data_IF_951180953269
#
_entry.id   IF_951180953269
#
_cell.length_a   1.000
_cell.length_b   1.000
_cell.length_c   1.000
_cell.angle_alpha   90.00
_cell.angle_beta   90.00
_cell.angle_gamma   90.00
#
_symmetry.space_group_name_H-M   'P 1'
#
loop_
_entity.id
_entity.type
_entity.pdbx_description
1 polymer ?
#
# COMPACT_ATOMS: atom_id res chain seq x y z
N UNK A 1 -99.26 11.08 -11.24
CA UNK A 1 -98.34 11.58 -9.81
C UNK A 1 -99.07 12.52 -9.07
N UNK A 2 -98.64 12.51 -7.74
CA UNK A 2 -98.96 13.26 -6.49
C UNK A 2 -98.07 14.37 -6.50
N UNK A 3 -98.73 15.35 -6.39
CA UNK A 3 -97.72 16.58 -6.58
C UNK A 3 -97.65 16.81 -4.91
N UNK A 4 -96.14 16.66 -4.62
CA UNK A 4 -95.86 17.11 -3.16
C UNK A 4 -95.27 18.46 -3.49
N UNK A 5 -96.14 19.25 -2.56
CA UNK A 5 -95.55 20.61 -2.18
C UNK A 5 -94.86 20.56 -0.97
N UNK A 6 -93.83 21.27 -1.49
CA UNK A 6 -92.66 21.47 -0.03
C UNK A 6 -93.25 22.89 0.38
N UNK A 7 -93.17 23.02 1.19
CA UNK A 7 -93.75 24.76 2.24
C UNK A 7 -92.21 24.69 2.86
N UNK A 8 -91.59 25.44 2.61
CA UNK A 8 -89.98 25.93 3.61
C UNK A 8 -91.08 26.35 4.83
N UNK A 9 -91.13 25.67 5.96
CA UNK A 9 -91.33 26.46 7.74
C UNK A 9 -90.07 26.75 8.11
N UNK A 10 -89.99 27.52 9.07
CA UNK A 10 -89.16 27.97 9.49
C UNK A 10 -89.58 27.90 11.39
N UNK A 11 -89.21 27.13 11.85
CA UNK A 11 -89.47 26.65 13.17
C UNK A 11 -88.72 27.71 14.02
N UNK A 12 -89.34 28.01 14.82
CA UNK A 12 -88.52 29.48 15.93
C UNK A 12 -88.90 28.78 17.41
N UNK A 13 -88.15 28.07 17.80
CA UNK A 13 -88.46 28.08 19.64
C UNK A 13 -88.86 28.89 20.16
N UNK A 14 -89.40 28.80 21.66
CA UNK A 14 -89.31 30.29 21.81
C UNK A 14 -88.02 30.10 22.83
N UNK A 15 -87.21 31.33 23.15
CA UNK A 15 -86.19 31.85 23.05
C UNK A 15 -85.66 32.75 24.29
N UNK A 16 -84.75 32.58 24.98
CA UNK A 16 -84.18 33.80 26.19
C UNK A 16 -82.76 33.66 26.92
N UNK A 17 -82.13 34.25 27.48
CA UNK A 17 -80.94 34.29 28.16
C UNK A 17 -81.43 33.28 29.18
N UNK A 18 -80.58 32.13 29.68
CA UNK A 18 -80.45 31.32 30.79
C UNK A 18 -81.67 31.87 32.01
N UNK A 19 -80.57 33.38 32.82
CA UNK A 19 -81.24 34.27 33.39
C UNK A 19 -82.49 34.80 33.66
N UNK A 20 -82.90 34.97 32.37
CA UNK A 20 -84.87 35.03 32.21
C UNK A 20 -85.53 34.05 31.88
N UNK A 21 -85.00 33.27 31.66
CA UNK A 21 -85.96 32.12 31.53
C UNK A 21 -86.23 31.76 33.12
N UNK A 22 -85.30 31.38 33.89
CA UNK A 22 -84.86 31.31 35.69
C UNK A 22 -85.98 32.28 36.40
N UNK A 23 -85.96 33.66 35.56
CA UNK A 23 -86.50 34.75 36.57
C UNK A 23 -87.95 34.30 36.38
N UNK A 24 -88.86 34.16 34.75
CA UNK A 24 -90.03 34.08 34.82
C UNK A 24 -90.59 32.16 35.12
N UNK A 25 -89.42 31.25 35.10
CA UNK A 25 -89.82 30.13 35.82
C UNK A 25 -91.06 29.22 34.87
N UNK A 26 -91.76 29.88 34.26
CA UNK A 26 -93.08 28.83 33.54
C UNK A 26 -92.63 27.86 33.82
N UNK A 27 -94.02 26.68 33.81
CA UNK A 27 -94.51 25.59 33.19
C UNK A 27 -94.36 25.26 31.51
N UNK A 28 -93.37 24.65 31.24
CA UNK A 28 -93.21 24.65 30.00
C UNK A 28 -94.28 23.13 29.38
N UNK A 29 -94.60 23.93 28.27
CA UNK A 29 -95.93 22.58 27.60
C UNK A 29 -95.22 21.59 27.29
N UNK A 30 -96.00 19.99 27.54
CA UNK A 30 -95.47 19.01 27.20
C UNK A 30 -95.13 18.23 25.90
N UNK A 31 -93.60 18.76 25.75
CA UNK A 31 -92.97 18.56 24.31
C UNK A 31 -92.61 19.62 23.31
N UNK A 32 -92.34 20.79 24.31
CA UNK A 32 -92.48 21.94 23.81
C UNK A 32 -91.03 22.31 23.65
N UNK A 33 -90.21 22.56 22.90
CA UNK A 33 -88.65 22.80 23.04
C UNK A 33 -88.74 24.13 23.84
N UNK A 34 -87.65 24.70 24.45
CA UNK A 34 -87.08 25.48 25.08
C UNK A 34 -85.67 25.95 24.42
N UNK A 35 -84.72 27.09 24.60
CA UNK A 35 -83.59 27.80 24.51
C UNK A 35 -82.96 28.78 25.01
N UNK A 36 -82.12 28.64 25.55
CA UNK A 36 -81.11 29.43 26.06
C UNK A 36 -80.03 29.47 25.22
N UNK A 37 -80.15 31.27 25.03
CA UNK A 37 -79.51 31.36 23.47
C UNK A 37 -77.83 32.26 24.50
N UNK A 38 -77.38 32.04 25.39
CA UNK A 38 -76.30 32.52 26.07
C UNK A 38 -75.56 31.48 26.58
N UNK A 39 -76.12 29.92 26.80
CA UNK A 39 -75.89 28.64 27.06
C UNK A 39 -75.76 27.97 25.78
N UNK A 40 -76.49 28.15 24.92
CA UNK A 40 -76.70 27.25 23.82
C UNK A 40 -77.37 25.67 24.72
N UNK A 41 -77.94 25.73 25.43
CA UNK A 41 -78.81 24.87 25.92
C UNK A 41 -80.17 24.74 25.37
N UNK A 42 -80.69 23.46 25.67
CA UNK A 42 -82.26 23.48 25.59
C UNK A 42 -83.09 22.69 26.38
N UNK A 43 -83.97 22.46 26.90
CA UNK A 43 -85.20 21.93 28.02
C UNK A 43 -86.43 21.46 27.13
N UNK A 44 -86.90 20.61 27.40
CA UNK A 44 -88.09 20.04 26.52
C UNK A 44 -89.28 19.66 27.71
N UNK A 45 -90.24 20.87 27.64
CA UNK A 45 -91.21 20.53 28.97
C UNK A 45 -92.34 19.47 29.09
N UNK A 46 -92.49 19.24 30.11
CA UNK A 46 -93.20 17.44 30.24
C UNK A 46 -94.84 18.40 30.77
N UNK A 47 -95.46 19.49 30.57
CA UNK A 47 -96.21 20.08 31.16
C UNK A 47 -96.59 20.33 32.61
N UNK A 48 -95.31 19.78 33.33
CA UNK A 48 -95.90 19.96 34.60
C UNK A 48 -94.48 20.74 35.37
N UNK A 49 -93.66 20.40 35.23
CA UNK A 49 -92.40 20.78 35.64
C UNK A 49 -92.06 21.89 35.05
N UNK A 50 -91.42 22.93 36.67
CA UNK A 50 -91.19 24.84 35.82
C UNK A 50 -89.59 24.90 35.49
N UNK A 51 -90.08 25.62 34.87
CA UNK A 51 -88.46 25.47 34.36
C UNK A 51 -86.97 25.58 34.78
N UNK A 52 -86.97 26.24 36.42
CA UNK A 52 -85.68 25.89 37.09
C UNK A 52 -85.51 24.39 36.88
N UNK A 53 -86.43 23.41 37.65
CA UNK A 53 -86.83 21.94 37.65
C UNK A 53 -86.68 21.31 36.74
N UNK A 54 -87.02 21.64 35.47
CA UNK A 54 -86.61 20.90 34.00
C UNK A 54 -85.50 20.37 33.79
N UNK A 55 -84.45 19.01 33.35
CA UNK A 55 -83.29 18.42 33.02
C UNK A 55 -83.18 19.31 31.59
N UNK A 56 -81.74 19.71 31.27
CA UNK A 56 -80.96 19.77 30.09
C UNK A 56 -81.54 19.00 29.41
N UNK A 57 -82.19 18.71 28.34
CA UNK A 57 -81.59 17.95 26.81
C UNK A 57 -80.01 17.38 26.58
N UNK A 58 -79.91 16.57 27.10
CA UNK A 58 -78.65 15.94 26.20
C UNK A 58 -78.17 15.01 25.84
N UNK A 59 -77.54 14.91 24.80
CA UNK A 59 -77.07 13.62 23.99
C UNK A 59 -76.60 12.53 24.96
N UNK A 60 -76.36 11.29 24.51
CA UNK A 60 -75.77 10.07 25.00
C UNK A 60 -74.51 10.72 24.68
N UNK A 61 -73.95 10.58 26.37
CA UNK A 61 -72.40 10.46 26.34
C UNK A 61 -71.88 9.53 25.95
N UNK A 62 -70.66 10.11 25.10
CA UNK A 62 -69.61 9.45 23.69
C UNK A 62 -68.54 8.58 24.89
N UNK A 63 -68.41 7.34 24.45
CA UNK A 63 -67.30 6.69 25.45
C UNK A 63 -65.83 7.24 24.99
N UNK A 64 -65.21 7.20 25.55
CA UNK A 64 -63.74 7.67 25.34
C UNK A 64 -62.53 6.63 25.78
N UNK A 65 -61.61 6.63 24.84
CA UNK A 65 -60.88 6.10 25.04
C UNK A 65 -59.97 6.22 26.86
N UNK A 66 -59.90 4.86 27.29
CA UNK A 66 -59.60 4.73 29.33
C UNK A 66 -58.13 4.71 28.83
N UNK A 67 -57.77 4.01 28.17
CA UNK A 67 -56.10 2.95 28.23
C UNK A 67 -55.83 3.03 26.81
N UNK A 68 -54.74 2.73 27.02
CA UNK A 68 -53.71 2.15 25.85
C UNK A 68 -52.74 1.18 26.38
N UNK A 69 -52.52 0.06 25.77
CA UNK A 69 -51.50 -0.84 26.41
C UNK A 69 -50.60 -1.64 25.38
N UNK A 70 -49.27 -1.51 25.10
CA UNK A 70 -48.91 -2.72 24.59
C UNK A 70 -48.14 -3.97 25.61
N UNK A 71 -48.37 -5.45 25.07
CA UNK A 71 -47.73 -6.34 25.88
C UNK A 71 -46.12 -6.78 25.23
N UNK A 72 -45.53 -7.69 26.49
CA UNK A 72 -44.21 -7.86 26.02
C UNK A 72 -43.92 -8.51 24.58
N UNK A 73 -44.92 -9.46 24.29
CA UNK A 73 -45.04 -10.16 22.87
C UNK A 73 -45.46 -9.05 21.90
N UNK A 74 -45.94 -8.24 21.99
CA UNK A 74 -46.06 -6.54 21.23
C UNK A 74 -47.95 -6.45 20.73
N UNK A 75 -48.40 -7.53 21.70
CA UNK A 75 -50.00 -7.07 20.68
C UNK A 75 -50.02 -5.46 21.64
N UNK A 76 -51.00 -4.50 20.68
CA UNK A 76 -51.60 -3.15 20.97
C UNK A 76 -52.99 -3.55 21.54
N UNK A 77 -53.35 -3.21 22.57
CA UNK A 77 -54.88 -2.98 22.76
C UNK A 77 -55.11 -1.44 23.50
N UNK A 78 -56.30 -1.44 23.04
CA UNK A 78 -57.13 0.16 23.39
C UNK A 78 -58.43 -0.22 24.20
N UNK A 79 -58.50 0.68 25.75
CA UNK A 79 -59.81 0.71 25.98
C UNK A 79 -60.69 2.07 25.84
N UNK A 80 -62.06 1.21 25.28
CA UNK A 80 -62.80 2.04 25.00
C UNK A 80 -64.04 1.82 26.29
N UNK A 81 -64.23 2.82 27.24
CA UNK A 81 -64.61 2.51 28.76
C UNK A 81 -64.21 1.40 29.38
N UNK A 82 -65.16 0.74 29.22
CA UNK A 82 -64.58 -0.94 30.57
C UNK A 82 -64.38 -1.76 28.84
N UNK A 83 -64.32 -1.60 28.10
CA UNK A 83 -64.50 -2.73 26.52
C UNK A 83 -63.01 -2.70 25.84
N UNK A 84 -62.02 -3.68 25.97
CA UNK A 84 -60.99 -4.03 25.48
C UNK A 84 -61.05 -4.42 23.43
N UNK A 85 -60.11 -3.64 22.97
CA UNK A 85 -59.77 -3.93 21.66
C UNK A 85 -58.90 -3.91 21.41
N UNK A 86 -57.85 -5.29 20.73
CA UNK A 86 -56.85 -5.49 20.30
C UNK A 86 -57.11 -5.36 18.68
N UNK A 87 -55.64 -4.55 18.87
CA UNK A 87 -55.36 -4.14 17.57
C UNK A 87 -54.13 -4.51 16.48
N UNK A 88 -54.20 -5.85 17.47
CA UNK A 88 -52.60 -6.67 16.90
C UNK A 88 -51.30 -6.79 17.23
N UNK A 89 -50.32 -7.21 16.73
CA UNK A 89 -48.54 -7.33 17.15
C UNK A 89 -48.12 -6.41 16.04
N UNK A 90 -47.34 -5.32 16.98
CA UNK A 90 -46.95 -4.42 16.10
C UNK A 90 -45.55 -4.29 16.44
N UNK A 91 -45.11 -5.72 16.49
CA UNK A 91 -43.29 -5.91 16.52
C UNK A 91 -43.03 -6.55 15.41
N UNK A 92 -42.21 -5.99 14.61
CA UNK A 92 -41.65 -6.67 13.22
C UNK A 92 -40.81 -7.94 14.22
N UNK A 93 -40.86 -9.36 12.74
CA UNK A 93 -39.82 -10.18 13.30
C UNK A 93 -38.31 -9.86 13.30
N UNK A 94 -37.99 -10.14 13.99
CA UNK A 94 -36.15 -10.30 14.10
C UNK A 94 -35.76 -10.78 12.23
N UNK A 95 -34.83 -9.91 11.61
CA UNK A 95 -34.39 -10.50 10.39
C UNK A 95 -33.20 -11.68 11.20
N UNK A 96 -32.81 -12.97 10.32
CA UNK A 96 -32.06 -13.54 10.27
C UNK A 96 -30.74 -12.86 10.56
N UNK A 97 -29.83 -13.68 11.37
CA UNK A 97 -28.32 -12.85 11.07
C UNK A 97 -27.73 -13.38 9.87
N UNK A 98 -26.85 -12.17 9.15
CA UNK A 98 -26.57 -12.44 8.48
C UNK A 98 -25.33 -13.57 8.34
N UNK A 99 -24.44 -14.31 6.96
CA UNK A 99 -23.95 -15.37 6.63
C UNK A 99 -22.48 -14.76 7.12
N UNK A 100 -21.41 -15.46 7.55
CA UNK A 100 -20.06 -14.88 7.92
C UNK A 100 -19.34 -15.58 7.07
N UNK A 101 -18.22 -14.93 6.69
CA UNK A 101 -17.26 -15.67 6.56
C UNK A 101 -16.52 -16.50 7.31
N UNK A 102 -16.39 -18.28 6.31
CA UNK A 102 -15.90 -18.96 7.66
C UNK A 102 -13.91 -19.23 6.94
N UNK A 103 -13.84 -18.93 6.26
CA UNK A 103 -12.16 -18.95 5.65
C UNK A 103 -12.02 -17.81 4.25
N UNK A 104 -11.02 -17.49 4.10
CA UNK A 104 -10.30 -17.09 2.96
C UNK A 104 -8.55 -17.06 2.80
N UNK A 105 -8.42 -18.05 1.89
CA UNK A 105 -6.57 -18.25 1.42
C UNK A 105 -6.71 -18.00 0.27
N UNK A 106 -4.79 -17.82 0.09
CA UNK A 106 -4.74 -18.00 -1.26
C UNK A 106 -4.27 -19.23 -1.51
N UNK A 107 -4.82 -19.75 -2.90
CA UNK A 107 -3.97 -20.67 -3.18
C UNK A 107 -2.48 -21.17 -4.07
N UNK A 108 -2.26 -22.56 -4.33
CA UNK A 108 -1.35 -22.29 -4.79
C UNK A 108 -0.48 -21.76 -6.28
N UNK A 109 -2.07 -21.30 -7.11
CA UNK A 109 -1.95 -20.06 -8.28
C UNK A 109 -2.09 -19.24 -8.10
N UNK A 110 -2.13 -18.87 -6.66
CA UNK A 110 -2.46 -17.34 -6.53
C UNK A 110 -3.87 -17.03 -6.60
N UNK A 111 -4.84 -17.83 -6.43
CA UNK A 111 -6.45 -16.97 -6.66
C UNK A 111 -6.74 -16.81 -4.97
N UNK A 112 -7.54 -15.79 -4.36
CA UNK A 112 -7.94 -15.64 -3.75
C UNK A 112 -9.23 -16.80 -3.38
N UNK A 113 -9.59 -17.53 -2.54
CA UNK A 113 -10.44 -18.76 -1.82
C UNK A 113 -11.41 -17.78 -0.90
N UNK A 114 -12.98 -17.73 -0.92
CA UNK A 114 -13.81 -17.50 0.20
C UNK A 114 -14.52 -18.03 0.26
N UNK A 115 -14.83 -18.61 1.69
CA UNK A 115 -15.82 -19.63 2.21
C UNK A 115 -16.91 -18.99 2.71
N UNK A 116 -18.12 -18.59 2.62
CA UNK A 116 -19.28 -18.09 3.22
C UNK A 116 -19.66 -19.33 4.07
N UNK A 117 -20.81 -18.77 5.27
CA UNK A 117 -21.29 -19.69 5.77
C UNK A 117 -22.41 -20.34 5.20
N UNK A 118 -22.73 -21.38 5.14
CA UNK A 118 -23.45 -22.80 4.20
C UNK A 118 -23.70 -22.19 2.58
N UNK A 119 -22.28 -21.79 1.80
CA UNK A 119 -21.81 -21.94 1.03
C UNK A 119 -21.09 -22.45 0.40
N UNK A 120 -20.59 -22.93 -1.03
CA UNK A 120 -19.45 -23.70 -1.54
C UNK A 120 -18.13 -22.43 -1.44
N UNK A 121 -17.07 -22.52 -1.30
CA UNK A 121 -16.05 -22.03 -1.67
C UNK A 121 -16.15 -21.02 -3.23
N UNK A 122 -15.85 -19.78 -3.05
CA UNK A 122 -15.70 -18.95 -3.86
C UNK A 122 -14.48 -18.79 -4.26
N UNK A 123 -13.87 -18.94 -5.64
CA UNK A 123 -12.69 -17.88 -6.47
C UNK A 123 -13.33 -16.59 -6.67
N UNK A 124 -12.16 -15.97 -5.92
CA UNK A 124 -12.91 -14.00 -6.50
C UNK A 124 -11.59 -13.76 -7.08
N UNK A 125 -10.41 -14.98 -7.69
CA UNK A 125 -9.82 -13.97 -8.67
C UNK A 125 -8.41 -14.36 -8.31
N UNK A 126 -7.71 -13.85 -9.39
CA UNK A 126 -6.08 -13.92 -8.75
C UNK A 126 -5.62 -11.99 -8.12
N UNK A 127 -4.73 -12.83 -7.16
CA UNK A 127 -4.36 -11.74 -6.42
C UNK A 127 -2.92 -11.86 -6.53
N UNK A 128 -1.93 -11.94 -7.59
CA UNK A 128 -0.70 -12.38 -7.43
C UNK A 128 -0.52 -11.68 -8.47
N UNK A 129 0.05 -10.40 -8.71
CA UNK A 129 0.98 -9.37 -9.68
C UNK A 129 1.94 -10.60 -10.43
N UNK A 130 1.94 -9.91 -11.82
CA UNK A 130 3.10 -10.27 -12.67
C UNK A 130 4.48 -10.64 -12.18
N UNK A 131 5.44 -11.77 -12.41
CA UNK A 131 6.42 -12.15 -12.09
C UNK A 131 7.23 -10.47 -13.12
N UNK A 132 7.90 -10.06 -12.48
CA UNK A 132 9.16 -9.33 -13.05
C UNK A 132 9.97 -9.70 -13.47
N UNK A 133 10.39 -8.90 -14.59
CA UNK A 133 11.24 -9.32 -15.61
C UNK A 133 12.57 -9.29 -15.03
N UNK A 134 13.94 -9.74 -15.09
CA UNK A 134 14.98 -10.49 -14.26
C UNK A 134 16.03 -9.63 -15.43
N UNK A 135 16.86 -8.34 -15.07
CA UNK A 135 17.56 -8.11 -16.10
C UNK A 135 18.84 -8.78 -15.79
N UNK A 136 20.08 -9.25 -16.53
CA UNK A 136 21.40 -9.84 -16.11
C UNK A 136 21.83 -9.66 -17.50
N UNK A 137 23.58 -9.40 -17.09
CA UNK A 137 24.51 -9.10 -17.63
C UNK A 137 24.86 -9.65 -18.68
N UNK A 138 24.75 -9.60 -20.15
CA UNK A 138 25.12 -10.79 -21.05
C UNK A 138 25.84 -10.66 -21.97
N UNK A 139 26.92 -9.36 -21.76
CA UNK A 139 27.93 -9.34 -22.39
C UNK A 139 28.98 -8.21 -21.53
N UNK A 140 30.28 -8.21 -21.87
CA UNK A 140 31.24 -7.33 -20.62
C UNK A 140 32.16 -7.10 -21.64
N UNK A 141 32.34 -5.85 -22.09
CA UNK A 141 33.91 -5.90 -23.73
C UNK A 141 34.48 -4.13 -23.11
N UNK A 142 35.43 -4.68 -23.09
CA UNK A 142 36.55 -3.29 -22.39
C UNK A 142 36.62 -2.52 -24.15
N UNK A 143 35.48 -1.24 -24.20
CA UNK A 143 36.44 -0.26 -25.25
C UNK A 143 36.96 0.73 -24.95
N UNK A 144 37.45 2.26 -25.89
CA UNK A 144 38.44 2.89 -25.86
C UNK A 144 38.16 3.77 -24.32
N UNK A 145 36.78 4.05 -24.50
CA UNK A 145 35.83 4.88 -23.43
C UNK A 145 35.74 4.35 -21.95
N UNK A 146 35.79 2.73 -21.93
CA UNK A 146 35.55 2.34 -20.54
C UNK A 146 34.91 0.56 -21.21
N UNK A 147 34.18 0.32 -20.05
CA UNK A 147 33.87 -1.23 -19.92
C UNK A 147 32.44 -1.10 -20.13
N UNK A 148 31.93 -1.15 -21.35
CA UNK A 148 30.85 -1.41 -22.35
C UNK A 148 30.25 -3.02 -21.19
N UNK A 149 29.04 -2.32 -21.05
CA UNK A 149 28.08 -3.71 -20.23
C UNK A 149 26.57 -3.66 -20.65
N UNK A 150 26.33 -5.01 -21.37
CA UNK A 150 25.22 -4.73 -22.43
C UNK A 150 24.28 -5.69 -21.50
N UNK A 151 22.83 -5.45 -21.47
CA UNK A 151 22.28 -6.12 -20.15
C UNK A 151 21.20 -7.19 -21.42
N UNK A 152 20.38 -8.12 -20.95
CA UNK A 152 19.43 -9.46 -21.21
C UNK A 152 18.79 -8.29 -22.23
N UNK A 153 17.91 -7.49 -21.78
CA UNK A 153 16.79 -6.31 -22.95
C UNK A 153 17.59 -5.61 -23.68
N UNK A 154 18.86 -5.82 -23.85
CA UNK A 154 19.84 -4.76 -25.18
C UNK A 154 20.29 -3.36 -24.84
N UNK A 155 19.99 -3.14 -23.25
CA UNK A 155 20.34 -1.59 -22.88
C UNK A 155 21.74 -1.87 -22.89
N UNK A 156 22.85 -0.66 -23.08
CA UNK A 156 23.71 -0.91 -22.89
C UNK A 156 24.12 0.28 -22.22
N UNK A 157 25.07 0.56 -21.10
CA UNK A 157 25.91 1.40 -19.88
C UNK A 157 27.34 0.98 -20.39
N UNK A 158 28.34 2.58 -20.73
CA UNK A 158 29.79 2.39 -20.93
C UNK A 158 29.92 2.88 -19.31
N UNK A 159 30.68 2.19 -18.43
CA UNK A 159 31.40 2.70 -17.53
C UNK A 159 32.45 3.32 -18.12
N UNK A 160 32.58 4.64 -17.74
CA UNK A 160 33.81 5.52 -18.63
C UNK A 160 35.49 4.87 -18.04
N UNK A 161 36.23 5.30 -18.44
CA UNK A 161 37.40 5.47 -17.59
C UNK A 161 37.49 6.46 -17.13
N UNK A 162 37.97 6.48 -15.57
CA UNK A 162 37.96 7.92 -14.60
C UNK A 162 39.38 8.10 -15.32
N UNK A 163 39.18 9.46 -14.93
CA UNK A 163 40.88 10.37 -15.05
C UNK A 163 41.91 9.78 -14.39
N UNK A 164 43.00 10.08 -15.49
CA UNK A 164 44.21 9.32 -14.80
C UNK A 164 44.85 9.79 -12.88
N UNK A 165 44.36 9.59 -12.15
CA UNK A 165 44.80 10.02 -11.07
C UNK A 165 46.24 10.82 -11.17
N UNK A 166 46.50 11.79 -10.11
CA UNK A 166 47.44 12.36 -10.00
C UNK A 166 48.42 12.00 -9.47
N UNK A 167 49.66 12.54 -10.03
CA UNK A 167 50.66 11.36 -9.15
C UNK A 167 50.98 12.17 -7.87
N UNK A 168 50.86 11.46 -7.15
CA UNK A 168 51.36 11.86 -5.46
C UNK A 168 52.34 12.62 -5.02
N UNK A 169 51.91 13.47 -4.58
CA UNK A 169 53.31 14.72 -4.18
C UNK A 169 53.94 14.11 -3.06
N UNK A 170 55.25 13.46 -3.34
CA UNK A 170 56.24 12.86 -2.88
C UNK A 170 56.76 13.85 -1.43
N UNK A 171 55.89 15.21 -1.34
CA UNK A 171 56.71 16.00 -0.43
C UNK A 171 56.91 16.07 1.11
N UNK A 172 56.67 14.55 1.43
CA UNK A 172 56.64 14.15 3.14
C UNK A 172 57.31 12.47 3.16
N UNK A 173 58.17 12.01 2.35
CA UNK A 173 58.95 11.23 2.34
C UNK A 173 60.43 11.30 2.51
N UNK A 174 60.90 11.24 4.41
CA UNK A 174 62.20 11.56 4.66
C UNK A 174 62.97 10.19 4.15
N UNK A 175 63.97 10.33 2.28
CA UNK A 175 64.09 9.46 1.77
C UNK A 175 65.76 8.86 2.65
N UNK A 176 65.84 9.29 3.77
CA UNK A 176 67.38 8.92 4.99
C UNK A 176 66.44 8.30 5.59
N UNK A 177 65.52 7.71 5.70
CA UNK A 177 64.57 6.50 6.10
C UNK A 177 64.37 5.47 5.87
N UNK A 178 65.55 5.24 4.66
CA UNK A 178 64.85 3.91 3.11
C UNK A 178 66.22 3.81 2.79
N UNK A 179 66.69 2.74 2.87
CA UNK A 179 68.02 2.09 2.29
C UNK A 179 68.12 3.06 0.38
N UNK A 180 69.29 3.60 0.36
CA UNK A 180 69.23 3.91 -0.92
C UNK A 180 70.12 2.79 -1.84
N UNK A 181 70.02 3.00 -2.97
CA UNK A 181 70.32 2.50 -4.64
C UNK A 181 71.72 1.94 -4.53
N UNK A 182 72.61 3.17 -3.56
CA UNK A 182 74.01 2.81 -3.28
C UNK A 182 74.33 1.99 -2.20
N UNK A 183 73.49 1.61 -0.80
CA UNK A 183 73.61 1.25 0.22
C UNK A 183 73.52 -0.24 0.07
N UNK A 184 72.35 -0.50 -1.02
CA UNK A 184 72.25 -1.98 -1.48
C UNK A 184 72.90 -3.03 -2.21
N UNK A 185 74.21 -1.86 -2.78
CA UNK A 185 75.29 -2.54 -3.53
C UNK A 185 76.13 -3.12 -2.64
N UNK A 186 76.10 -2.49 -1.18
CA UNK A 186 76.89 -2.94 -0.21
C UNK A 186 76.82 -3.86 1.19
N UNK A 187 75.33 -4.51 0.58
CA UNK A 187 74.94 -5.56 2.00
C UNK A 187 75.25 -6.84 1.57
N UNK A 188 75.68 -7.15 2.58
CA UNK A 188 76.66 -8.27 2.70
C UNK A 188 75.75 -9.89 2.28
N UNK A 189 76.38 -10.66 1.54
CA UNK A 189 76.04 -11.84 1.39
C UNK A 189 74.65 -12.61 2.31
N UNK A 190 75.10 -12.27 3.92
CA UNK A 190 74.02 -13.13 4.25
C UNK A 190 73.08 -12.44 4.45
N UNK A 191 72.96 -11.02 4.64
CA UNK A 191 71.62 -9.65 4.24
C UNK A 191 70.85 -9.79 3.58
N UNK A 192 71.42 -10.39 2.47
CA UNK A 192 70.59 -10.59 0.94
C UNK A 192 69.63 -12.12 1.01
N UNK A 193 70.33 -12.82 1.79
CA UNK A 193 69.86 -14.41 2.02
C UNK A 193 68.90 -14.23 2.88
N UNK A 194 68.92 -13.22 3.99
CA UNK A 194 68.08 -13.17 4.96
C UNK A 194 66.46 -12.57 4.53
N UNK A 195 67.11 -11.23 3.61
CA UNK A 195 65.46 -11.08 3.21
C UNK A 195 65.29 -11.55 1.79
N UNK A 196 65.68 -12.63 1.45
CA UNK A 196 65.32 -13.33 0.63
C UNK A 196 64.33 -14.46 0.84
N UNK A 197 65.06 -14.90 2.33
CA UNK A 197 64.05 -15.78 2.93
C UNK A 197 63.16 -15.43 3.31
N UNK A 198 62.78 -14.67 4.00
CA UNK A 198 61.85 -13.19 4.61
C UNK A 198 60.64 -13.25 3.66
N UNK A 199 61.07 -12.82 2.36
CA UNK A 199 59.69 -12.77 1.36
C UNK A 199 59.40 -14.06 0.85
N UNK A 200 60.20 -15.01 0.53
CA UNK A 200 60.03 -16.04 0.38
C UNK A 200 60.52 -16.02 -1.58
N UNK A 201 61.45 -15.60 -1.74
CA UNK A 201 62.68 -15.10 -3.20
C UNK A 201 63.01 -15.94 -3.42
N UNK A 202 63.70 -16.70 -2.77
CA UNK A 202 65.18 -17.46 -2.88
C UNK A 202 64.49 -18.57 -3.73
N UNK A 203 65.17 -19.06 -4.84
CA UNK A 203 64.49 -20.16 -5.40
C UNK A 203 65.85 -21.05 -4.58
N UNK A 204 65.16 -22.14 -4.33
CA UNK A 204 65.62 -23.33 -3.54
C UNK A 204 66.81 -23.84 -3.64
N UNK A 205 68.42 -23.84 -3.13
CA UNK A 205 69.25 -24.44 -4.41
C UNK A 205 69.35 -26.24 -3.55
N UNK A 206 69.72 -26.90 -4.45
CA UNK A 206 69.96 -28.27 -4.21
C UNK A 206 71.58 -28.96 -5.10
N UNK A 207 72.41 -29.37 -4.31
CA UNK A 207 73.26 -30.08 -4.61
C UNK A 207 73.09 -31.32 -4.53
N UNK A 208 73.83 -31.78 -6.06
CA UNK A 208 73.62 -33.32 -6.31
C UNK A 208 74.89 -33.50 -6.54
N UNK A 209 75.59 -34.64 -6.90
CA UNK A 209 76.42 -35.70 -7.38
C UNK A 209 76.69 -35.74 -8.57
N UNK A 210 75.76 -35.05 -9.62
CA UNK A 210 76.09 -35.43 -11.00
C UNK A 210 76.84 -34.72 -11.38
N UNK A 211 77.87 -35.40 -12.80
CA UNK A 211 79.07 -34.01 -13.35
C UNK A 211 78.44 -34.78 -14.27
N UNK A 212 78.88 -33.94 -15.22
CA UNK A 212 78.10 -33.92 -16.63
C UNK A 212 79.09 -32.90 -18.16
N UNK A 213 79.66 -33.45 -19.17
CA UNK A 213 80.08 -32.50 -19.82
C UNK A 213 79.07 -30.80 -20.52
N UNK A 214 79.71 -29.82 -21.04
CA UNK A 214 78.94 -28.94 -21.30
C UNK A 214 77.62 -29.45 -22.63
N UNK A 215 78.05 -30.48 -23.19
CA UNK A 215 77.39 -30.99 -24.39
C UNK A 215 75.71 -31.46 -23.70
N UNK A 216 76.05 -32.08 -22.57
CA UNK A 216 75.35 -32.91 -22.04
C UNK A 216 74.54 -31.99 -21.38
N UNK A 217 74.93 -31.08 -19.90
CA UNK A 217 74.28 -30.14 -19.75
C UNK A 217 73.46 -29.33 -20.51
N UNK A 218 73.95 -28.68 -21.97
CA UNK A 218 72.50 -28.30 -22.62
C UNK A 218 71.40 -28.85 -23.24
N UNK A 219 72.02 -30.21 -23.56
CA UNK A 219 70.85 -31.27 -23.64
C UNK A 219 69.89 -31.17 -22.58
N UNK A 220 70.24 -31.77 -21.08
CA UNK A 220 69.62 -31.51 -19.92
C UNK A 220 68.81 -30.10 -19.32
N UNK A 221 69.49 -29.10 -20.15
CA UNK A 221 68.70 -27.68 -19.94
C UNK A 221 68.22 -27.51 -21.45
N UNK A 222 67.81 -28.27 -21.85
CA UNK A 222 66.81 -27.97 -23.32
C UNK A 222 64.90 -27.92 -22.27
N UNK A 223 64.24 -27.04 -22.75
CA UNK A 223 62.93 -26.78 -22.39
C UNK A 223 62.25 -27.78 -22.45
N UNK A 224 61.50 -28.62 -21.60
CA UNK A 224 60.40 -29.99 -21.37
C UNK A 224 61.31 -31.34 -21.43
N UNK A 225 63.03 -31.03 -20.69
CA UNK A 225 63.50 -32.62 -20.83
C UNK A 225 63.13 -32.70 -19.06
N UNK A 226 62.90 -33.72 -18.82
CA UNK A 226 62.34 -34.39 -17.43
C UNK A 226 62.90 -35.20 -16.66
N UNK A 227 63.80 -35.48 -16.20
CA UNK A 227 63.82 -36.49 -14.75
C UNK A 227 63.87 -36.48 -13.63
N UNK A 228 63.84 -37.56 -13.16
CA UNK A 228 64.63 -37.53 -11.33
C UNK A 228 65.81 -37.06 -11.29
N UNK A 229 66.08 -36.03 -10.48
CA UNK A 229 67.44 -35.20 -10.29
C UNK A 229 67.74 -36.13 -8.30
N UNK A 230 68.23 -36.61 -7.76
CA UNK A 230 68.82 -37.36 -6.69
C UNK A 230 69.70 -35.99 -5.99
N UNK A 231 69.03 -35.37 -4.63
CA UNK A 231 69.86 -34.22 -4.18
C UNK A 231 70.56 -34.44 -2.78
N UNK A 232 71.43 -33.97 -2.24
CA UNK A 232 71.94 -34.05 -1.34
C UNK A 232 71.13 -32.96 -0.32
N UNK A 233 70.54 -32.34 0.05
CA UNK A 233 69.50 -31.96 0.62
C UNK A 233 68.27 -32.32 1.17
N UNK A 234 67.49 -32.25 1.83
CA UNK A 234 65.81 -32.61 2.36
C UNK A 234 65.14 -32.10 1.23
N UNK A 235 64.02 -32.70 0.66
CA UNK A 235 63.00 -31.96 -0.26
C UNK A 235 61.87 -31.76 0.40
N UNK A 236 61.99 -32.07 2.15
CA UNK A 236 60.25 -31.51 2.40
C UNK A 236 59.93 -30.63 2.22
N UNK A 237 60.62 -29.45 1.86
CA UNK A 237 59.78 -27.72 2.22
C UNK A 237 59.91 -27.66 0.68
N UNK A 238 59.61 -28.60 -0.35
CA UNK A 238 59.32 -28.68 -1.96
C UNK A 238 58.39 -28.48 -2.45
N UNK A 239 57.41 -28.12 -2.75
CA UNK A 239 55.73 -28.29 -3.31
C UNK A 239 56.19 -28.48 -5.13
N UNK A 240 55.37 -29.26 -5.58
CA UNK A 240 55.35 -29.53 -6.72
C UNK A 240 54.90 -28.62 -7.38
N UNK A 241 55.66 -27.94 -8.47
CA UNK A 241 55.56 -26.34 -8.95
C UNK A 241 56.47 -25.73 -8.75
N UNK A 242 57.28 -25.75 -7.73
CA UNK A 242 58.36 -24.80 -7.05
C UNK A 242 59.50 -25.20 -8.22
N UNK A 243 59.94 -23.50 -8.49
CA UNK A 243 61.23 -23.67 -8.99
C UNK A 243 62.66 -23.91 -8.55
N UNK A 244 63.59 -24.76 -8.57
CA UNK A 244 64.22 -25.07 -8.00
C UNK A 244 65.45 -25.06 -8.33
N UNK A 245 66.92 -24.94 -8.84
CA UNK A 245 68.51 -24.97 -8.98
C UNK A 245 68.85 -26.13 -8.50
N UNK A 246 69.13 -26.83 -9.48
CA UNK A 246 70.30 -28.56 -9.18
C UNK A 246 72.02 -28.14 -9.85
N UNK A 247 72.37 -27.69 -8.52
CA UNK A 247 74.03 -27.56 -8.90
C UNK A 247 74.47 -29.53 -9.36
N UNK A 248 74.62 -29.30 -10.44
CA UNK A 248 75.82 -30.17 -11.74
C UNK A 248 77.28 -29.32 -11.70
N UNK A 249 78.28 -30.53 -11.37
CA UNK A 249 79.44 -30.38 -11.68
C UNK A 249 79.57 -30.15 -12.93
N UNK A 250 80.10 -29.22 -13.89
CA UNK A 250 80.81 -29.33 -15.01
C UNK A 250 82.04 -29.96 -15.43
N UNK A 251 82.29 -31.25 -16.01
CA UNK A 251 83.78 -31.55 -16.66
C UNK A 251 84.46 -30.73 -17.33
N UNK A 252 84.09 -29.99 -18.28
CA UNK A 252 84.62 -29.25 -19.16
C UNK A 252 85.05 -27.71 -18.64
N UNK A 253 84.37 -27.03 -18.04
CA UNK A 253 84.49 -25.58 -17.67
C UNK A 253 85.63 -25.83 -16.22
N UNK A 254 85.26 -27.24 -15.46
CA UNK A 254 86.12 -27.59 -13.83
C UNK A 254 85.09 -26.23 -13.04
N UNK A 255 83.74 -25.81 -12.79
CA UNK A 255 82.97 -25.36 -12.37
C UNK A 255 81.38 -25.74 -12.24
N UNK A 256 80.99 -25.52 -11.34
CA UNK A 256 79.62 -25.73 -11.05
C UNK A 256 79.17 -25.14 -12.10
N UNK A 257 77.11 -25.51 -12.63
CA UNK A 257 76.36 -25.03 -13.32
C UNK A 257 74.89 -25.52 -12.28
N UNK A 258 74.30 -24.32 -12.38
CA UNK A 258 72.94 -24.37 -11.57
C UNK A 258 71.79 -24.41 -12.97
N UNK A 259 71.16 -25.70 -12.93
CA UNK A 259 70.24 -26.32 -13.92
C UNK A 259 68.59 -25.76 -12.95
N UNK A 260 67.83 -24.72 -13.95
CA UNK A 260 66.43 -24.70 -13.51
C UNK A 260 65.54 -25.34 -13.81
N UNK A 261 64.70 -26.01 -12.60
CA UNK A 261 63.81 -26.97 -13.10
C UNK A 261 62.43 -26.39 -12.37
N UNK A 262 61.54 -27.32 -12.81
CA UNK A 262 60.28 -27.00 -12.02
C UNK A 262 59.70 -28.06 -12.05
N UNK A 263 59.45 -28.26 -10.35
CA UNK A 263 59.21 -30.35 -10.02
C UNK A 263 57.77 -30.15 -10.66
N UNK A 264 57.98 -31.87 -10.81
CA UNK A 264 56.18 -32.17 -10.97
C UNK A 264 56.23 -33.64 -9.96
N UNK A 265 56.97 -33.95 -8.90
CA UNK A 265 57.17 -34.68 -8.30
C UNK A 265 58.16 -34.74 -6.98
N UNK A 266 58.03 -34.82 -5.59
CA UNK A 266 59.13 -34.80 -4.59
C UNK A 266 59.12 -35.83 -3.57
N UNK A 267 60.22 -36.70 -4.01
CA UNK A 267 60.91 -38.08 -3.39
C UNK A 267 61.15 -37.64 -2.34
N UNK A 268 61.92 -38.15 -1.21
CA UNK A 268 62.24 -37.82 0.10
C UNK A 268 63.89 -37.38 0.00
N UNK A 269 64.47 -37.59 -0.83
CA UNK A 269 66.14 -36.76 -1.51
C UNK A 269 66.06 -36.83 -2.93
N UNK A 270 65.24 -36.88 -3.55
CA UNK A 270 65.09 -36.60 -5.40
C UNK A 270 63.61 -35.60 -5.60
N UNK A 271 63.86 -35.23 -6.81
CA UNK A 271 63.12 -34.57 -7.18
C UNK A 271 62.70 -34.50 -8.85
N UNK A 272 61.82 -35.66 -9.01
CA UNK A 272 61.27 -35.19 -10.74
C UNK A 272 61.19 -34.11 -11.42
N UNK A 273 61.35 -33.17 -12.07
CA UNK A 273 61.37 -31.80 -12.45
C UNK A 273 61.98 -31.57 -14.09
N UNK A 274 61.18 -31.02 -14.62
CA UNK A 274 61.10 -30.72 -15.87
C UNK A 274 62.26 -29.03 -16.08
N UNK A 275 63.18 -28.83 -16.53
CA UNK A 275 63.76 -28.26 -17.26
C UNK A 275 63.10 -27.11 -17.53
N UNK A 276 63.29 -25.74 -17.51
CA UNK A 276 62.53 -24.52 -17.81
C UNK A 276 63.67 -23.87 -18.81
N UNK A 277 64.31 -25.01 -19.54
CA UNK A 277 65.70 -24.11 -20.51
C UNK A 277 66.57 -22.88 -19.74
N UNK A 278 66.48 -23.57 -18.55
CA UNK A 278 67.61 -21.93 -18.21
C UNK A 278 68.59 -23.26 -17.52
N UNK A 279 70.05 -22.22 -17.88
CA UNK A 279 71.36 -23.35 -17.30
C UNK A 279 72.00 -22.08 -17.27
N UNK A 280 72.45 -22.19 -15.55
CA UNK A 280 73.31 -20.83 -15.04
C UNK A 280 74.93 -21.18 -14.92
N UNK A 281 75.49 -20.47 -14.34
CA UNK A 281 77.30 -19.82 -14.04
C UNK A 281 77.64 -19.53 -12.95
N UNK A 282 76.23 -18.71 -12.32
CA UNK A 282 76.36 -18.69 -10.82
C UNK A 282 75.26 -19.54 -10.17
N UNK A 283 74.82 -19.36 -8.86
CA UNK A 283 73.75 -19.45 -8.24
C UNK A 283 72.53 -18.15 -8.12
N UNK A 284 71.52 -18.59 -9.06
CA UNK A 284 70.84 -17.31 -9.52
C UNK A 284 70.74 -15.71 -9.43
N UNK A 285 70.80 -15.03 -10.12
CA UNK A 285 70.64 -13.85 -9.71
C UNK A 285 69.01 -13.06 -9.41
N UNK A 286 69.30 -12.93 -8.21
CA UNK A 286 68.01 -12.59 -7.38
C UNK A 286 67.63 -11.49 -8.24
N UNK A 287 66.09 -11.72 -8.99
CA UNK A 287 65.59 -11.10 -9.95
C UNK A 287 64.24 -9.92 -8.63
N UNK A 288 65.24 -9.48 -8.26
CA UNK A 288 64.25 -8.44 -7.39
C UNK A 288 63.42 -7.58 -8.67
N UNK A 289 62.60 -7.74 -8.38
CA UNK A 289 61.33 -7.32 -8.97
C UNK A 289 61.10 -5.35 -8.66
N UNK A 290 61.59 -3.98 -9.74
CA UNK A 290 61.17 -3.53 -9.52
C UNK A 290 59.89 -2.60 -9.24
N UNK A 291 59.80 -1.74 -7.97
CA UNK A 291 58.50 -0.92 -7.79
C UNK A 291 57.59 -0.63 -8.82
N UNK A 292 57.96 -0.61 -10.31
CA UNK A 292 57.32 -0.52 -11.44
C UNK A 292 56.78 -1.74 -12.16
N UNK A 293 57.72 -2.88 -12.39
CA UNK A 293 56.96 -4.36 -12.35
C UNK A 293 56.26 -5.21 -11.34
N UNK A 294 55.87 -4.89 -9.96
CA UNK A 294 54.83 -4.74 -9.03
C UNK A 294 53.73 -4.01 -9.18
N UNK A 295 53.74 -3.03 -9.35
CA UNK A 295 52.81 -1.90 -9.57
C UNK A 295 51.70 -2.34 -10.85
N UNK A 296 52.57 -3.03 -11.83
CA UNK A 296 51.79 -4.22 -12.99
C UNK A 296 51.08 -5.10 -12.92
N UNK A 297 51.51 -5.61 -11.83
CA UNK A 297 51.07 -6.77 -11.86
C UNK A 297 49.52 -7.39 -10.64
N UNK A 298 49.58 -6.14 -9.57
CA UNK A 298 48.16 -6.37 -8.51
C UNK A 298 47.75 -5.09 -8.49
N UNK A 299 46.22 -5.24 -8.87
CA UNK A 299 45.33 -4.61 -8.02
C UNK A 299 45.27 -3.97 -7.06
N UNK A 300 44.69 -2.93 -6.59
CA UNK A 300 44.64 -2.07 -4.52
C UNK A 300 43.81 -2.53 -4.13
N UNK A 301 43.93 -3.16 -2.83
CA UNK A 301 42.87 -4.16 -2.02
C UNK A 301 41.54 -3.76 -2.05
N UNK A 302 41.69 -2.25 -1.70
CA UNK A 302 40.74 -1.06 -1.60
C UNK A 302 40.62 0.04 -2.40
N UNK A 303 39.26 0.85 -2.81
CA UNK A 303 38.90 1.97 -3.02
C UNK A 303 37.44 2.06 -2.64
N UNK A 304 37.32 3.73 -2.32
CA UNK A 304 35.56 3.93 -2.38
C UNK A 304 35.65 4.91 -4.03
N UNK A 305 34.59 4.69 -4.56
CA UNK A 305 33.78 5.71 -4.94
C UNK A 305 32.41 6.97 -4.52
N UNK A 306 32.60 7.72 -5.12
CA UNK A 306 31.59 8.70 -4.13
C UNK A 306 30.84 8.30 -5.56
N UNK A 307 29.52 8.93 -5.62
CA UNK A 307 28.39 9.06 -6.54
C UNK A 307 28.49 10.25 -7.36
N UNK A 308 29.39 10.72 -7.50
CA UNK A 308 29.84 12.13 -8.18
C UNK A 308 31.03 11.70 -9.65
N UNK A 309 31.56 10.23 -8.96
CA UNK A 309 32.16 9.71 -10.28
C UNK A 309 31.73 8.99 -11.16
N UNK A 310 30.46 8.77 -11.56
CA UNK A 310 29.74 8.02 -12.27
C UNK A 310 29.04 9.21 -13.13
N UNK A 311 29.61 10.08 -14.21
CA UNK A 311 28.81 10.95 -15.20
C UNK A 311 27.66 10.52 -15.49
N UNK A 312 26.57 11.03 -15.15
CA UNK A 312 24.98 10.99 -15.50
C UNK A 312 24.47 10.23 -14.22
N UNK A 313 25.02 9.59 -13.28
CA UNK A 313 24.15 8.47 -12.53
C UNK A 313 22.82 9.46 -11.44
N UNK A 314 23.43 10.41 -11.21
CA UNK A 314 22.51 11.26 -10.22
C UNK A 314 21.21 11.56 -11.46
N UNK A 315 21.52 12.01 -12.44
CA UNK A 315 20.48 12.37 -13.57
C UNK A 315 19.51 11.06 -13.61
N UNK A 316 20.10 9.80 -13.90
CA UNK A 316 19.38 8.70 -14.51
C UNK A 316 18.62 8.15 -13.14
N UNK A 317 19.08 8.45 -11.77
CA UNK A 317 18.30 8.61 -10.47
C UNK A 317 17.39 9.16 -10.17
N UNK A 318 17.42 10.50 -10.50
CA UNK A 318 16.68 11.39 -10.50
C UNK A 318 15.31 11.67 -11.67
N UNK A 319 15.75 10.89 -12.88
CA UNK A 319 14.67 10.56 -13.85
C UNK A 319 13.88 9.05 -13.33
N UNK A 320 14.42 8.09 -12.65
CA UNK A 320 13.45 7.11 -12.24
C UNK A 320 12.64 7.62 -10.80
N UNK A 321 13.27 8.42 -9.98
CA UNK A 321 12.72 8.85 -9.02
C UNK A 321 11.39 9.91 -9.59
N UNK A 322 11.54 11.18 -10.27
CA UNK A 322 11.13 11.69 -10.91
C UNK A 322 9.95 10.95 -12.15
N UNK A 323 9.84 9.82 -12.37
CA UNK A 323 9.13 8.85 -13.17
C UNK A 323 7.82 8.54 -12.60
N UNK A 324 6.75 9.39 -12.51
CA UNK A 324 5.45 8.81 -12.29
C UNK A 324 5.56 7.26 -13.38
N UNK A 325 5.43 5.92 -12.67
CA UNK A 325 5.10 4.81 -13.04
C UNK A 325 4.11 4.92 -12.79
N UNK A 326 3.31 4.39 -13.47
CA UNK A 326 1.46 4.23 -13.68
C UNK A 326 1.30 2.84 -13.90
N UNK A 327 0.44 2.43 -12.84
CA UNK A 327 0.03 0.90 -12.94
C UNK A 327 -1.39 0.90 -14.02
N UNK A 328 -1.07 0.66 -15.06
CA UNK A 328 -2.03 0.04 -15.86
C UNK A 328 -2.38 -1.28 -15.84
N UNK A 329 -3.52 -1.57 -14.83
CA UNK A 329 -3.95 -3.12 -14.91
C UNK A 329 -4.86 -2.68 -15.62
N UNK A 330 -4.68 -3.36 -17.22
CA UNK A 330 -5.64 -3.47 -18.10
C UNK A 330 -6.21 -4.62 -17.81
N UNK A 331 -7.91 -4.56 -17.34
CA UNK A 331 -8.96 -5.30 -17.32
C UNK A 331 -9.73 -5.52 -18.55
N UNK A 332 -9.31 -6.53 -19.22
CA UNK A 332 -9.84 -6.28 -20.45
C UNK A 332 -11.48 -5.83 -20.13
N UNK A 333 -12.12 -5.26 -21.53
CA UNK A 333 -13.55 -4.85 -21.57
C UNK A 333 -14.37 -5.53 -21.14
N UNK A 334 -14.35 -6.37 -21.37
CA UNK A 334 -15.93 -7.42 -21.49
C UNK A 334 -15.81 -7.71 -19.72
N UNK A 335 -14.80 -7.68 -18.60
CA UNK A 335 -14.87 -7.82 -16.85
C UNK A 335 -15.27 -7.28 -16.97
N UNK A 336 -14.78 -5.57 -16.87
CA UNK A 336 -15.51 -4.03 -16.84
C UNK A 336 -16.54 -4.16 -16.46
N UNK A 337 -17.02 -4.33 -17.91
CA UNK A 337 -18.73 -4.44 -18.13
C UNK A 337 -19.49 -5.34 -17.52
N UNK A 338 -18.68 -6.63 -16.80
CA UNK A 338 -19.93 -7.19 -16.09
C UNK A 338 -20.02 -6.61 -14.61
N UNK A 339 -18.80 -6.15 -13.98
CA UNK A 339 -18.84 -5.50 -12.77
C UNK A 339 -19.09 -4.39 -12.39
N UNK A 340 -19.16 -3.51 -13.61
CA UNK A 340 -20.23 -2.35 -13.35
C UNK A 340 -21.90 -2.49 -13.48
N UNK A 341 -22.54 -2.50 -12.70
CA UNK A 341 -24.07 -2.31 -12.81
C UNK A 341 -24.39 -1.66 -14.08
N UNK A 342 -25.12 -1.61 -14.43
CA UNK A 342 -25.30 -1.21 -15.38
C UNK A 342 -26.42 0.45 -14.82
N UNK A 343 -26.13 1.62 -15.80
CA UNK A 343 -27.02 3.12 -15.07
C UNK A 343 -28.43 3.07 -14.98
N UNK A 344 -28.84 1.92 -15.79
CA UNK A 344 -30.04 2.08 -15.53
C UNK A 344 -30.58 0.75 -14.00
N UNK A 345 -29.88 -0.09 -13.75
CA UNK A 345 -29.82 -0.72 -12.16
C UNK A 345 -29.29 0.06 -10.95
N UNK A 346 -28.31 0.90 -11.03
CA UNK A 346 -28.48 2.36 -10.48
C UNK A 346 -29.73 2.92 -10.09
N UNK A 347 -30.06 3.76 -11.43
CA UNK A 347 -31.46 4.38 -11.73
C UNK A 347 -32.50 4.04 -10.52
N UNK A 348 -32.79 2.69 -10.50
CA UNK A 348 -34.10 2.02 -10.35
C UNK A 348 -33.66 1.72 -9.00
N UNK A 349 -32.07 1.67 -8.35
CA UNK A 349 -32.10 1.21 -6.62
C UNK A 349 -32.30 2.99 -6.41
N UNK A 350 -31.57 4.17 -7.14
CA UNK A 350 -31.84 5.86 -6.64
C UNK A 350 -33.06 6.03 -6.82
N UNK A 351 -34.34 5.64 -7.49
CA UNK A 351 -35.91 5.74 -7.64
C UNK A 351 -36.38 5.73 -5.94
N UNK A 352 -35.53 4.87 -4.74
CA UNK A 352 -36.65 4.49 -3.57
C UNK A 352 -35.82 5.46 -3.11
N UNK A 353 -34.45 6.43 -3.11
CA UNK A 353 -34.33 7.41 -2.03
C UNK A 353 -34.51 8.91 -2.59
N UNK A 354 -35.53 9.55 -1.65
CA UNK A 354 -35.75 10.54 -1.81
C UNK A 354 -34.41 11.57 -2.65
N UNK A 355 -34.72 12.29 -3.80
CA UNK A 355 -33.59 12.95 -5.07
C UNK A 355 -33.57 14.03 -3.90
N UNK A 356 -32.53 14.47 -4.54
CA UNK A 356 -31.33 15.76 -3.58
C UNK A 356 -32.74 17.25 -3.87
N UNK A 357 -33.10 16.80 -5.39
CA UNK A 357 -34.36 18.11 -5.92
C UNK A 357 -35.19 18.41 -4.88
N UNK A 358 -36.01 16.67 -4.87
CA UNK A 358 -37.37 17.03 -3.65
C UNK A 358 -36.59 17.29 -2.26
N UNK A 359 -35.67 16.76 -1.98
CA UNK A 359 -35.44 17.21 -0.30
C UNK A 359 -35.13 18.72 -0.35
N UNK A 360 -34.28 19.51 -1.48
CA UNK A 360 -33.98 20.71 -1.82
C UNK A 360 -35.43 21.28 -1.61
N UNK A 361 -36.08 20.98 -2.69
CA UNK A 361 -38.07 21.46 -2.89
C UNK A 361 -38.75 21.68 -1.59
N UNK A 362 -38.41 20.47 -0.79
CA UNK A 362 -39.56 20.54 1.02
C UNK A 362 -38.67 21.64 1.46
N UNK A 363 -37.45 21.49 1.47
CA UNK A 363 -36.76 22.51 2.20
C UNK A 363 -36.67 24.40 1.82
N UNK A 364 -37.04 24.77 0.89
CA UNK A 364 -37.43 25.87 0.04
C UNK A 364 -39.12 26.18 0.89
N UNK A 365 -39.42 25.31 1.04
CA UNK A 365 -40.68 25.59 1.34
C UNK A 365 -41.63 25.52 2.76
N UNK A 366 -40.25 24.68 4.01
CA UNK A 366 -40.50 24.82 5.13
C UNK A 366 -41.04 25.96 5.79
N UNK A 367 -41.81 26.31 6.25
CA UNK A 367 -42.78 27.21 7.47
C UNK A 367 -44.05 28.17 6.87
N UNK A 368 -43.79 27.56 4.92
CA UNK A 368 -44.95 28.03 4.30
C UNK A 368 -46.36 26.77 4.17
N UNK A 369 -47.45 27.83 3.95
CA UNK A 369 -48.69 26.93 4.39
C UNK A 369 -49.31 26.95 2.70
N UNK A 370 -49.39 25.30 2.53
CA UNK A 370 -49.55 25.26 1.04
C UNK A 370 -51.08 25.09 0.92
N UNK A 371 -51.78 26.03 -0.17
CA UNK A 371 -53.10 25.42 -0.44
C UNK A 371 -53.07 23.94 -1.26
N UNK A 372 -54.59 23.45 -1.01
CA UNK A 372 -54.84 22.16 -1.31
C UNK A 372 -55.13 22.11 -2.91
N UNK A 373 -55.93 23.03 -3.14
CA UNK A 373 -56.70 23.58 -4.51
C UNK A 373 -55.59 24.03 -5.54
N UNK A 374 -54.65 24.61 -5.00
CA UNK A 374 -53.80 25.07 -6.15
C UNK A 374 -52.19 24.83 -5.99
N UNK A 375 -51.95 23.95 -4.98
CA UNK A 375 -50.57 23.31 -4.40
C UNK A 375 -49.44 24.31 -4.33
N UNK A 376 -49.84 25.65 -4.51
CA UNK A 376 -49.32 27.47 -4.03
C UNK A 376 -48.77 27.28 -2.43
N UNK A 377 -47.73 27.07 -2.59
CA UNK A 377 -46.72 27.08 -1.35
C UNK A 377 -47.03 28.86 -0.85
N UNK A 378 -47.49 29.13 0.56
CA UNK A 378 -47.92 30.95 0.87
C UNK A 378 -47.43 31.24 1.76
N UNK A 379 -46.28 32.09 1.97
CA UNK A 379 -46.01 32.90 2.73
C UNK A 379 -46.31 33.31 4.17
N UNK A 380 -46.22 33.13 5.29
CA UNK A 380 -47.03 33.96 6.48
C UNK A 380 -46.38 34.98 7.08
N UNK A 381 -47.05 36.22 7.05
CA UNK A 381 -46.08 37.40 7.55
C UNK A 381 -47.14 37.79 8.52
N UNK A 382 -46.83 37.89 10.10
CA UNK A 382 -47.37 39.06 10.73
C UNK A 382 -46.72 40.74 10.92
N UNK A 383 -48.35 41.30 11.32
CA UNK A 383 -47.72 42.57 11.14
C UNK A 383 -48.47 43.57 11.68
N UNK A 384 -48.09 44.48 12.18
CA UNK A 384 -48.89 45.38 13.31
C UNK A 384 -50.31 45.98 12.49
N UNK A 385 -50.87 46.85 13.29
CA UNK A 385 -52.49 47.55 13.02
C UNK A 385 -51.65 48.39 12.16
N UNK A 386 -52.46 48.21 10.80
CA UNK A 386 -52.29 49.78 9.53
C UNK A 386 -50.75 49.34 8.85
N UNK A 387 -50.42 47.90 8.91
CA UNK A 387 -49.31 47.75 8.26
C UNK A 387 -49.27 46.61 7.31
N UNK A 388 -50.75 46.05 6.91
CA UNK A 388 -50.70 45.08 6.04
C UNK A 388 -50.01 45.19 4.14
N UNK A 389 -49.32 44.61 3.99
CA UNK A 389 -48.43 45.26 2.67
C UNK A 389 -49.85 45.26 1.56
N UNK A 390 -49.34 46.09 0.38
CA UNK A 390 -50.55 46.51 -0.19
C UNK A 390 -50.54 45.30 -1.43
N UNK A 391 -49.44 44.57 -1.49
CA UNK A 391 -49.64 43.59 -2.49
C UNK A 391 -48.85 42.15 -1.51
N UNK A 392 -50.57 41.66 -1.19
CA UNK A 392 -50.77 40.07 -0.16
C UNK A 392 -50.31 38.65 -1.47
N UNK A 393 -49.57 38.95 -2.55
CA UNK A 393 -49.93 38.01 -3.66
C UNK A 393 -48.92 36.88 -3.03
N UNK A 394 -49.57 35.82 -2.81
CA UNK A 394 -49.05 34.65 -2.44
C UNK A 394 -48.39 34.65 -1.28
N UNK A 395 -49.12 35.65 -0.02
CA UNK A 395 -48.95 35.45 1.34
C UNK A 395 -50.23 35.33 1.99
N UNK A 396 -50.38 35.27 3.52
CA UNK A 396 -51.38 35.18 4.45
C UNK A 396 -50.69 36.20 4.88
N UNK A 397 -51.18 37.04 5.63
CA UNK A 397 -50.80 38.10 6.41
C UNK A 397 -52.13 38.26 7.55
N UNK A 398 -51.17 38.28 8.70
CA UNK A 398 -51.87 38.25 10.16
C UNK A 398 -51.63 39.88 10.57
N UNK A 399 -52.65 40.76 10.78
CA UNK A 399 -52.33 41.52 11.29
C UNK A 399 -52.92 41.37 13.53
N UNK A 400 -51.76 42.42 13.39
CA UNK A 400 -52.30 41.84 15.05
C UNK A 400 -53.46 43.11 15.82
N UNK A 401 -54.33 42.56 16.31
CA UNK A 401 -55.41 43.56 17.11
C UNK A 401 -54.72 44.54 18.09
N UNK A 402 -54.42 45.88 18.02
CA UNK A 402 -53.33 46.30 18.55
C UNK A 402 -53.80 46.37 20.16
N UNK A 403 -53.01 46.33 21.21
CA UNK A 403 -52.79 46.36 22.48
C UNK A 403 -51.46 46.26 22.70
N UNK A 404 -50.94 47.13 23.65
CA UNK A 404 -49.67 47.63 24.34
C UNK A 404 -48.46 46.56 24.07
#
# INVERSE_FOLDING_TARGET
MTSVETIPIKIVFARKDASEWQSINPVIDAGEMVVELDTHRLKVGDGKTSYNDLPYYEGPQGESVTKVQLSEDGELSIWIGDRETKLGNIKGQKGDRGKSVESARVDESGHLKIKIEDQEEADVGSVKGDKGDSIAIQIHEIVSDGLKVTFTDNTTVIIPKGPKGDTGDARGINLDDYVTKSELKTVGAPDVKAINDFLGLSQKMFTSNYSYSDSLLKSYSSPSYSASWYVNESTKDVNVKDKVLITISNTTTRVDNYLEVSVTYVGSNYVTATSTGKLLTTPGEVNVLTKEQIAAAYAKKEHKHEIDDIKGLQNSLNHKANAQHSHSEYLPQPVADKLYLSKSELQGYLSGYLRQGDIQYQLNNIGKLKDEVTGQYLSVQVVDKGRVPSDTSGMIVFERSGGK
#
